data_IF_033016749600
#
_entry.id   IF_033016749600
#
_cell.length_a   1.000
_cell.length_b   1.000
_cell.length_c   1.000
_cell.angle_alpha   90.00
_cell.angle_beta   90.00
_cell.angle_gamma   90.00
#
_symmetry.space_group_name_H-M   'P 1'
#
loop_
_entity.id
_entity.type
_entity.pdbx_description
1 polymer ?
#
# COMPACT_ATOMS: atom_id res chain seq x y z
N UNK A 1 24.46 66.46 71.51
CA UNK A 1 24.81 65.10 70.72
C UNK A 1 23.19 65.26 69.64
N UNK A 2 23.24 66.08 68.90
CA UNK A 2 23.01 65.74 67.68
C UNK A 2 21.66 66.17 67.10
N UNK A 3 21.26 67.19 66.75
CA UNK A 3 19.64 67.33 66.00
C UNK A 3 19.92 66.44 64.74
N UNK A 4 18.96 65.16 64.66
CA UNK A 4 18.68 64.84 63.15
C UNK A 4 17.15 65.34 62.97
N UNK A 5 17.79 66.53 61.61
CA UNK A 5 16.60 67.23 60.68
C UNK A 5 16.02 65.99 59.72
N UNK A 6 14.77 66.21 60.14
CA UNK A 6 14.22 65.07 58.70
C UNK A 6 14.16 65.61 57.63
N UNK A 7 14.53 65.42 56.48
CA UNK A 7 15.04 65.90 55.12
C UNK A 7 13.83 66.61 54.90
N UNK A 8 14.12 67.50 54.39
CA UNK A 8 13.27 68.39 53.76
C UNK A 8 13.09 67.94 52.17
N UNK A 9 12.39 67.53 51.51
CA UNK A 9 11.97 66.85 50.49
C UNK A 9 11.42 68.12 49.40
N UNK A 10 11.99 68.68 49.18
CA UNK A 10 11.37 70.06 48.13
C UNK A 10 10.61 69.34 47.11
N UNK A 11 9.73 69.60 46.96
CA UNK A 11 8.57 69.23 45.43
C UNK A 11 9.76 69.10 44.07
N UNK A 12 10.61 69.43 43.76
CA UNK A 12 11.08 68.83 43.00
C UNK A 12 11.58 67.39 43.00
N UNK A 13 12.35 66.53 43.74
CA UNK A 13 12.33 65.68 44.25
C UNK A 13 11.08 64.31 44.70
N UNK A 14 9.85 64.81 44.45
CA UNK A 14 8.97 64.31 44.07
C UNK A 14 8.85 64.34 42.78
N UNK A 15 9.07 65.08 41.78
CA UNK A 15 8.63 65.30 40.53
C UNK A 15 9.98 64.72 39.58
N UNK A 16 10.96 64.08 40.21
CA UNK A 16 12.03 63.65 39.86
C UNK A 16 11.53 61.58 39.73
N UNK A 17 11.16 61.34 40.82
CA UNK A 17 10.58 60.41 41.27
C UNK A 17 9.75 60.13 40.06
N UNK A 18 8.50 60.72 40.37
CA UNK A 18 7.45 60.21 39.33
C UNK A 18 7.58 60.07 38.05
N UNK A 19 8.66 61.03 37.04
CA UNK A 19 9.27 60.44 36.17
C UNK A 19 10.21 59.57 35.88
N UNK A 20 10.93 59.17 37.23
CA UNK A 20 12.00 57.56 37.10
C UNK A 20 10.87 56.58 36.93
N UNK A 21 9.46 56.78 37.44
CA UNK A 21 8.74 55.89 37.56
C UNK A 21 7.85 55.67 36.84
N UNK A 22 7.60 56.71 35.60
CA UNK A 22 6.70 56.45 34.43
C UNK A 22 7.81 56.09 33.32
N UNK A 23 9.09 56.54 33.82
CA UNK A 23 9.87 55.83 32.32
C UNK A 23 10.22 54.13 32.84
N UNK A 24 10.23 53.72 33.94
CA UNK A 24 10.51 52.25 33.94
C UNK A 24 8.66 51.95 33.65
N UNK A 25 8.02 52.16 34.16
CA UNK A 25 6.44 52.02 33.44
C UNK A 25 6.53 51.94 31.79
N UNK A 26 6.75 53.10 31.39
CA UNK A 26 6.96 53.21 29.24
C UNK A 26 8.14 51.65 28.99
N UNK A 27 9.67 51.57 30.38
CA UNK A 27 10.07 50.45 29.81
C UNK A 27 9.88 49.11 29.56
N UNK A 28 8.67 49.03 30.70
CA UNK A 28 7.77 47.44 30.60
C UNK A 28 6.89 47.42 29.48
N UNK A 29 6.71 48.56 28.50
CA UNK A 29 6.49 48.01 26.93
C UNK A 29 7.32 47.44 26.16
N UNK A 30 8.42 47.42 26.17
CA UNK A 30 9.38 46.74 25.46
C UNK A 30 9.27 45.17 25.73
N UNK A 31 9.20 44.45 24.04
CA UNK A 31 8.67 43.11 24.11
C UNK A 31 10.11 42.57 23.24
N UNK A 32 9.98 41.06 22.96
CA UNK A 32 10.67 40.57 22.23
C UNK A 32 9.73 39.40 21.33
N UNK A 33 10.37 39.39 20.19
CA UNK A 33 9.26 38.06 19.19
C UNK A 33 9.93 37.25 18.75
N UNK A 34 9.68 36.19 18.50
CA UNK A 34 10.74 34.84 18.29
C UNK A 34 10.38 34.64 16.60
N UNK A 35 11.41 34.37 15.97
CA UNK A 35 11.30 34.30 14.52
C UNK A 35 10.42 33.20 14.12
N UNK A 36 9.80 32.09 14.92
CA UNK A 36 8.27 31.72 14.18
C UNK A 36 7.17 32.21 14.69
N UNK A 37 7.21 32.98 15.49
CA UNK A 37 6.31 33.91 15.92
C UNK A 37 5.97 35.44 15.07
N UNK A 38 4.81 35.54 15.52
CA UNK A 38 4.17 37.01 15.19
C UNK A 38 3.52 37.67 16.09
N UNK A 39 3.66 39.10 16.68
CA UNK A 39 2.92 39.53 17.77
C UNK A 39 1.55 40.20 17.50
N UNK A 40 0.77 40.34 17.84
CA UNK A 40 -0.80 40.67 17.72
C UNK A 40 -1.05 42.28 18.92
N UNK A 41 -0.70 43.53 18.48
CA UNK A 41 -0.50 44.29 19.22
C UNK A 41 -2.12 44.91 19.22
N UNK A 42 -2.51 45.22 20.33
CA UNK A 42 -3.47 45.64 21.17
C UNK A 42 -3.36 46.83 21.44
N UNK A 43 -4.66 47.86 21.17
CA UNK A 43 -4.62 49.32 22.02
C UNK A 43 -6.06 48.94 22.13
N UNK A 44 -6.38 49.36 23.69
CA UNK A 44 -7.61 49.56 24.65
C UNK A 44 -8.43 48.58 23.82
N UNK A 45 -8.12 47.28 23.36
CA UNK A 45 -8.47 45.86 22.96
C UNK A 45 -9.07 45.91 21.16
N UNK A 46 -8.39 47.23 21.41
CA UNK A 46 -8.77 46.84 18.90
C UNK A 46 -7.39 46.47 18.92
N UNK A 47 -7.36 45.66 17.38
CA UNK A 47 -6.23 45.19 17.01
C UNK A 47 -5.61 46.46 15.99
N UNK A 48 -4.22 47.23 16.35
CA UNK A 48 -3.65 47.71 15.56
C UNK A 48 -2.40 47.67 14.81
N UNK A 49 -1.86 46.86 15.06
CA UNK A 49 -0.80 46.18 13.92
C UNK A 49 -0.06 44.83 14.52
N UNK A 50 0.41 44.09 13.69
CA UNK A 50 1.04 42.71 13.08
C UNK A 50 2.14 43.01 13.30
N UNK A 51 3.03 42.34 14.11
CA UNK A 51 4.65 42.86 14.49
C UNK A 51 5.37 41.55 14.14
N UNK A 52 6.54 41.64 13.25
CA UNK A 52 7.05 40.79 12.58
C UNK A 52 8.25 40.19 14.00
N UNK A 53 9.14 39.30 13.59
CA UNK A 53 10.55 38.92 14.85
C UNK A 53 11.24 39.97 14.85
N UNK A 54 11.55 40.08 16.26
CA UNK A 54 12.34 41.14 16.41
C UNK A 54 12.03 42.21 17.96
N UNK A 55 12.57 42.89 18.37
CA UNK A 55 12.44 43.76 19.80
C UNK A 55 11.78 45.00 19.10
N UNK A 56 10.32 45.14 19.57
CA UNK A 56 9.30 46.25 19.49
C UNK A 56 8.66 46.49 20.86
N UNK A 57 8.35 47.94 20.66
CA UNK A 57 7.81 48.47 21.71
C UNK A 57 5.96 48.43 21.78
N UNK A 58 5.13 48.49 22.91
CA UNK A 58 3.96 48.82 22.75
C UNK A 58 3.72 49.61 24.50
N UNK A 59 2.40 50.06 23.79
CA UNK A 59 1.62 50.73 25.21
C UNK A 59 2.10 49.21 26.50
N UNK A 60 2.25 50.00 27.89
CA UNK A 60 2.05 48.71 28.95
C UNK A 60 0.41 48.56 29.13
N UNK A 61 0.94 47.96 29.87
CA UNK A 61 -0.87 47.30 30.58
C UNK A 61 -1.11 48.40 31.56
N UNK A 62 -2.35 48.65 31.48
CA UNK A 62 -3.95 48.12 30.85
C UNK A 62 -4.12 48.76 29.62
N UNK A 63 -3.27 49.92 28.62
CA UNK A 63 -3.55 50.75 27.60
C UNK A 63 -3.32 49.67 26.09
N UNK A 64 -2.47 48.92 26.38
CA UNK A 64 -2.08 47.91 25.25
C UNK A 64 -1.52 46.34 26.06
N UNK A 65 -2.15 45.36 24.90
CA UNK A 65 -1.72 44.50 25.00
C UNK A 65 -1.11 43.82 23.80
N UNK A 66 0.17 42.75 24.49
CA UNK A 66 0.54 41.88 22.75
C UNK A 66 0.20 40.28 23.10
N UNK A 67 -0.56 39.95 22.13
CA UNK A 67 -0.50 38.23 22.05
C UNK A 67 -0.04 38.02 20.87
N UNK A 68 1.38 36.70 21.38
CA UNK A 68 2.29 36.04 20.18
C UNK A 68 1.56 35.08 19.86
N UNK A 69 1.57 34.24 18.39
CA UNK A 69 0.94 33.08 17.80
C UNK A 69 2.01 32.97 16.89
N UNK A 70 2.41 31.45 17.17
CA UNK A 70 3.28 30.80 16.58
C UNK A 70 2.40 30.70 14.95
N UNK A 71 3.25 31.02 13.88
CA UNK A 71 2.58 30.61 12.43
C UNK A 71 3.35 29.28 11.95
N UNK A 72 4.48 29.19 11.87
CA UNK A 72 5.36 28.12 11.38
C UNK A 72 5.15 26.35 12.47
N UNK A 73 4.22 26.55 13.11
CA UNK A 73 3.53 25.33 13.28
C UNK A 73 2.66 24.85 13.15
N UNK A 74 3.12 23.35 12.60
CA UNK A 74 2.03 22.37 11.78
C UNK A 74 1.13 22.02 12.92
N UNK A 75 -0.31 22.12 12.97
CA UNK A 75 -1.12 21.15 13.87
C UNK A 75 -2.25 20.44 13.37
N UNK A 76 -2.11 19.54 14.15
CA UNK A 76 -3.17 18.52 13.40
C UNK A 76 -4.36 18.26 14.06
N UNK A 77 -5.34 17.66 14.03
CA UNK A 77 -6.52 17.39 13.68
C UNK A 77 -7.10 16.34 13.71
N UNK A 78 -7.56 15.48 14.63
CA UNK A 78 -8.31 14.23 14.33
C UNK A 78 -9.63 14.09 14.51
N UNK A 79 -10.32 13.19 13.57
CA UNK A 79 -11.41 13.31 13.62
C UNK A 79 -11.52 11.70 13.22
N UNK A 80 -12.66 11.15 14.34
CA UNK A 80 -12.90 9.84 14.71
C UNK A 80 -12.10 8.94 15.14
N UNK A 81 -10.87 9.36 15.47
CA UNK A 81 -9.71 8.61 16.44
C UNK A 81 -9.47 9.93 17.30
N UNK A 82 -8.69 9.38 18.45
CA UNK A 82 -7.85 10.33 19.35
C UNK A 82 -6.67 9.52 20.03
N UNK A 83 -5.89 9.84 19.20
CA UNK A 83 -4.36 9.22 19.30
C UNK A 83 -3.70 10.06 21.13
N UNK A 84 -3.62 9.17 21.86
CA UNK A 84 -2.82 9.59 23.38
C UNK A 84 -3.55 10.34 23.95
N UNK A 85 -5.12 9.94 24.09
CA UNK A 85 -6.40 10.40 25.25
C UNK A 85 -7.38 9.35 25.87
N UNK A 86 -6.46 8.77 26.84
CA UNK A 86 -7.10 7.66 27.63
C UNK A 86 -8.35 8.01 28.43
N UNK A 87 -9.50 7.72 28.08
CA UNK A 87 -10.81 8.33 28.99
C UNK A 87 -11.76 8.84 27.96
N UNK A 88 -12.12 9.03 26.35
CA UNK A 88 -13.12 9.29 25.35
C UNK A 88 -13.64 8.01 25.42
N UNK A 89 -14.86 8.18 25.64
CA UNK A 89 -16.29 6.99 25.33
C UNK A 89 -16.17 6.60 23.89
N UNK A 90 -16.15 5.58 23.61
CA UNK A 90 -16.20 4.36 22.17
C UNK A 90 -17.07 5.51 21.34
N UNK A 91 -18.51 5.79 21.96
CA UNK A 91 -19.36 6.00 21.55
C UNK A 91 -19.60 7.45 20.66
N UNK A 92 -18.50 8.23 21.50
CA UNK A 92 -18.50 9.54 21.03
C UNK A 92 -17.60 9.42 19.54
N UNK A 93 -16.38 9.08 19.21
CA UNK A 93 -15.78 8.62 18.36
C UNK A 93 -17.14 8.33 17.47
N UNK A 94 -17.24 6.82 17.46
CA UNK A 94 -18.47 6.34 16.22
C UNK A 94 -18.90 7.60 16.10
N UNK A 95 -19.94 8.68 16.32
CA UNK A 95 -20.42 9.50 16.29
C UNK A 95 -20.03 10.27 14.79
N UNK A 96 -18.95 10.86 15.26
CA UNK A 96 -17.63 11.66 14.72
C UNK A 96 -17.14 10.70 13.04
N UNK A 97 -17.06 9.70 13.45
CA UNK A 97 -16.50 8.46 12.32
C UNK A 97 -17.93 7.97 11.40
N UNK A 98 -18.43 7.91 11.83
CA UNK A 98 -19.79 7.00 11.05
C UNK A 98 -20.87 8.31 10.38
N UNK A 99 -20.39 8.04 8.97
CA UNK A 99 -21.29 8.53 7.74
C UNK A 99 -22.18 7.29 7.23
N UNK A 100 -23.21 7.87 5.99
CA UNK A 100 -23.45 7.39 5.30
C UNK A 100 -23.16 8.00 3.78
N UNK A 101 -23.06 7.05 3.32
CA UNK A 101 -22.32 7.31 1.03
C UNK A 101 -23.58 7.38 0.11
N UNK A 102 -23.20 7.89 -0.44
CA UNK A 102 -24.41 7.99 -2.03
C UNK A 102 -24.73 6.73 -2.01
N UNK A 103 -24.80 5.31 -1.69
CA UNK A 103 -25.41 4.33 -1.93
C UNK A 103 -26.20 3.81 -1.04
N UNK A 104 -26.18 4.39 0.08
CA UNK A 104 -26.76 4.15 1.40
C UNK A 104 -26.33 2.89 2.31
N UNK A 105 -24.95 3.26 2.08
CA UNK A 105 -23.84 2.42 2.77
C UNK A 105 -23.24 3.23 4.13
N UNK A 106 -22.90 2.65 5.37
CA UNK A 106 -22.72 3.03 6.62
C UNK A 106 -21.35 2.72 6.80
N UNK A 107 -20.45 3.90 6.70
CA UNK A 107 -18.74 3.39 6.98
C UNK A 107 -18.78 4.34 8.01
N UNK A 108 -17.63 3.50 9.12
CA UNK A 108 -17.03 4.40 9.85
C UNK A 108 -15.09 5.33 9.51
N UNK A 109 -15.00 6.63 8.95
CA UNK A 109 -14.14 6.99 8.75
C UNK A 109 -13.22 7.51 9.85
N UNK A 110 -12.14 7.59 9.35
CA UNK A 110 -11.14 8.11 10.60
C UNK A 110 -9.85 9.45 9.33
N UNK A 111 -9.84 10.59 10.01
CA UNK A 111 -9.51 11.08 9.46
C UNK A 111 -7.89 12.07 10.09
N UNK A 112 -7.02 12.48 10.21
CA UNK A 112 -6.07 13.98 10.22
C UNK A 112 -6.29 14.55 9.19
N UNK A 113 -6.23 16.17 9.75
CA UNK A 113 -6.08 17.36 8.91
C UNK A 113 -4.80 17.88 9.86
N UNK A 114 -4.17 18.63 8.77
CA UNK A 114 -2.78 19.48 9.76
C UNK A 114 -3.29 20.72 8.70
N UNK A 115 -2.75 21.64 9.31
CA UNK A 115 -3.08 22.56 9.19
C UNK A 115 -2.50 24.17 9.95
N UNK A 116 -1.76 24.96 9.52
CA UNK A 116 -1.35 26.09 9.75
C UNK A 116 -1.77 27.52 10.03
N UNK A 117 -1.19 28.33 10.90
CA UNK A 117 -1.67 29.60 10.87
C UNK A 117 -1.55 30.83 9.70
N UNK A 118 -2.09 31.04 8.72
CA UNK A 118 -1.27 32.16 7.49
C UNK A 118 -1.92 33.52 8.30
N UNK A 119 -2.93 33.75 8.84
CA UNK A 119 -2.97 35.33 9.07
C UNK A 119 -3.40 35.20 11.10
N UNK A 120 -2.21 35.69 11.86
CA UNK A 120 -2.59 35.81 13.26
C UNK A 120 -3.72 36.88 13.74
N UNK A 121 -4.21 38.01 12.80
CA UNK A 121 -4.82 38.88 12.85
C UNK A 121 -6.37 37.92 12.38
N UNK A 122 -6.50 37.65 12.07
CA UNK A 122 -7.89 36.88 11.71
C UNK A 122 -7.82 36.00 12.18
N UNK A 123 -6.78 34.45 12.91
CA UNK A 123 -6.59 33.51 13.44
C UNK A 123 -7.20 34.40 15.21
N UNK A 124 -6.93 35.37 15.74
CA UNK A 124 -7.70 35.42 17.25
C UNK A 124 -9.24 36.72 16.99
N UNK A 125 -9.51 36.81 15.95
CA UNK A 125 -10.68 37.68 15.83
C UNK A 125 -11.65 37.19 14.97
N UNK A 126 -11.22 36.44 13.99
CA UNK A 126 -11.79 36.34 12.86
C UNK A 126 -13.58 35.11 13.30
N UNK A 127 -12.69 33.83 14.28
CA UNK A 127 -14.23 33.46 14.77
C UNK A 127 -14.24 33.18 15.92
N UNK A 128 -15.49 33.41 16.35
CA UNK A 128 -15.86 33.32 17.80
C UNK A 128 -15.38 31.87 18.48
N UNK A 129 -14.66 31.76 19.74
CA UNK A 129 -14.78 30.85 20.73
C UNK A 129 -15.70 29.77 21.02
N UNK A 130 -16.58 28.57 20.41
CA UNK A 130 -17.57 28.18 21.30
C UNK A 130 -16.87 27.63 22.49
N UNK A 131 -16.08 26.69 22.81
CA UNK A 131 -15.71 26.82 24.15
C UNK A 131 -16.00 27.69 25.45
N UNK A 132 -15.45 28.71 25.13
CA UNK A 132 -15.40 29.67 26.12
C UNK A 132 -17.09 30.25 26.14
N UNK A 133 -18.03 30.03 25.87
CA UNK A 133 -19.95 29.86 25.78
C UNK A 133 -20.26 29.05 26.49
N UNK A 134 -19.14 27.86 26.10
CA UNK A 134 -19.97 26.44 27.20
C UNK A 134 -19.50 26.41 28.42
N UNK A 135 -18.90 26.85 29.10
CA UNK A 135 -18.13 26.55 30.62
C UNK A 135 -17.57 27.67 31.17
N UNK A 136 -17.74 29.55 30.64
CA UNK A 136 -17.45 30.14 31.31
C UNK A 136 -18.61 30.96 31.56
N UNK A 137 -19.12 31.97 33.34
CA UNK A 137 -19.75 33.09 33.30
C UNK A 137 -18.78 34.09 32.86
N UNK A 138 -18.27 35.12 31.70
CA UNK A 138 -17.36 35.77 31.47
C UNK A 138 -17.05 36.58 32.33
N UNK A 139 -15.60 36.47 32.71
CA UNK A 139 -15.08 37.99 32.99
C UNK A 139 -15.56 38.79 32.44
N UNK A 140 -16.66 40.45 33.13
CA UNK A 140 -16.32 41.63 32.14
C UNK A 140 -15.40 42.01 32.65
N UNK A 141 -15.18 42.58 31.26
CA UNK A 141 -13.91 43.37 30.30
C UNK A 141 -12.73 42.23 30.09
N UNK A 142 -12.57 41.16 29.81
CA UNK A 142 -11.46 40.55 28.98
C UNK A 142 -12.07 40.24 27.70
N UNK A 143 -11.38 40.65 27.05
CA UNK A 143 -10.90 40.83 25.42
C UNK A 143 -11.37 39.21 24.63
N UNK A 144 -12.47 38.94 24.17
CA UNK A 144 -12.97 37.23 24.12
C UNK A 144 -11.56 37.42 22.89
N UNK A 145 -10.21 36.24 22.79
CA UNK A 145 -9.46 36.00 22.40
C UNK A 145 -9.46 34.55 21.99
N UNK A 146 -9.41 34.17 20.56
CA UNK A 146 -9.74 32.61 20.27
C UNK A 146 -8.32 31.96 20.68
N UNK A 147 -8.67 30.95 21.53
CA UNK A 147 -7.85 29.78 22.17
C UNK A 147 -7.56 28.86 21.26
N UNK A 148 -6.43 28.44 20.91
CA UNK A 148 -5.84 27.15 20.15
C UNK A 148 -6.64 25.95 20.52
N UNK A 149 -7.30 25.81 21.47
CA UNK A 149 -8.12 25.09 21.66
C UNK A 149 -9.87 24.89 20.85
N UNK A 150 -10.04 25.85 20.68
CA UNK A 150 -10.93 26.68 20.04
C UNK A 150 -10.93 26.33 18.97
N UNK A 151 -9.85 26.99 18.04
CA UNK A 151 -9.87 26.42 16.90
C UNK A 151 -9.98 25.20 16.44
N UNK A 152 -8.79 24.78 17.39
CA UNK A 152 -8.85 23.05 16.89
C UNK A 152 -10.21 22.14 16.77
N UNK A 153 -11.43 22.91 17.79
CA UNK A 153 -12.78 22.61 17.87
C UNK A 153 -13.37 23.07 16.63
N UNK A 154 -13.32 24.26 16.43
CA UNK A 154 -13.75 24.54 14.67
C UNK A 154 -13.37 23.59 13.47
N UNK A 155 -12.21 23.72 13.70
CA UNK A 155 -11.61 22.74 12.90
C UNK A 155 -12.06 21.53 12.27
N UNK A 156 -12.10 20.53 13.49
CA UNK A 156 -12.98 19.60 13.63
C UNK A 156 -14.16 19.83 13.33
N UNK A 157 -15.13 20.11 12.97
CA UNK A 157 -16.37 20.94 12.85
C UNK A 157 -16.52 20.57 11.76
N UNK A 158 -15.68 21.67 10.86
CA UNK A 158 -15.47 21.78 9.44
C UNK A 158 -15.14 20.73 8.49
N UNK A 159 -14.03 19.89 9.44
CA UNK A 159 -13.72 18.67 8.82
C UNK A 159 -14.53 17.93 9.06
N UNK A 160 -15.32 17.29 9.93
CA UNK A 160 -16.70 16.79 10.24
C UNK A 160 -17.17 16.79 8.76
N UNK A 161 -17.65 18.42 8.65
CA UNK A 161 -19.23 18.44 7.71
C UNK A 161 -18.24 18.65 6.86
N UNK A 162 -17.21 18.96 5.98
CA UNK A 162 -16.63 18.86 4.94
C UNK A 162 -16.47 17.32 4.54
N UNK A 163 -15.84 16.38 5.49
CA UNK A 163 -15.70 15.13 5.19
C UNK A 163 -17.13 14.20 4.71
N UNK A 164 -18.30 14.61 5.66
CA UNK A 164 -19.42 14.09 5.49
C UNK A 164 -20.06 14.57 4.03
N UNK A 165 -20.17 16.21 3.86
CA UNK A 165 -20.96 16.19 2.97
C UNK A 165 -20.41 15.68 1.18
N UNK A 166 -18.61 15.49 1.61
CA UNK A 166 -17.49 14.72 0.23
C UNK A 166 -18.26 13.34 0.04
N UNK A 167 -18.07 12.79 1.28
CA UNK A 167 -18.26 11.10 1.56
C UNK A 167 -19.82 10.67 1.33
N UNK A 168 -20.64 11.48 1.49
CA UNK A 168 -22.20 11.54 1.34
C UNK A 168 -22.76 11.27 -0.57
N UNK A 169 -21.47 12.13 -1.18
CA UNK A 169 -21.82 12.36 -2.62
C UNK A 169 -21.05 11.13 -3.28
N UNK A 170 -20.08 10.44 -2.44
CA UNK A 170 -19.14 9.24 -3.22
C UNK A 170 -19.59 7.92 -2.87
N UNK A 171 -19.55 7.33 -3.95
CA UNK A 171 -20.07 5.94 -3.90
C UNK A 171 -18.84 5.01 -2.80
N UNK A 172 -19.42 3.77 -1.81
CA UNK A 172 -18.29 3.31 -1.11
C UNK A 172 -17.10 2.55 -1.71
N UNK A 173 -16.96 2.16 -2.73
CA UNK A 173 -15.83 1.74 -3.38
C UNK A 173 -14.73 2.69 -3.30
N UNK A 174 -15.52 4.06 -3.82
CA UNK A 174 -13.79 5.21 -4.11
C UNK A 174 -13.64 5.51 -2.56
N UNK A 175 -14.42 5.86 -1.59
CA UNK A 175 -13.90 5.75 -0.61
C UNK A 175 -12.93 4.74 0.26
N UNK A 176 -13.20 3.32 -0.47
CA UNK A 176 -12.32 2.36 0.03
C UNK A 176 -11.46 1.65 -0.18
N UNK A 177 -11.22 2.67 -1.79
CA UNK A 177 -10.31 1.97 -2.84
C UNK A 177 -9.02 3.30 -3.40
N UNK A 178 -9.19 3.03 -4.68
CA UNK A 178 -8.40 4.13 -5.13
C UNK A 178 -9.14 5.42 -5.58
N UNK A 179 -10.23 5.83 -5.24
CA UNK A 179 -10.85 7.37 -4.97
C UNK A 179 -10.62 7.68 -3.90
N UNK A 180 -10.06 7.40 -2.37
CA UNK A 180 -9.32 8.13 -1.66
C UNK A 180 -8.52 9.08 -2.12
N UNK A 181 -7.66 9.63 -2.65
CA UNK A 181 -6.68 10.72 -3.26
C UNK A 181 -7.47 11.61 -3.77
N UNK A 182 -8.61 11.21 -4.75
CA UNK A 182 -9.43 12.46 -4.76
C UNK A 182 -10.60 12.91 -3.76
N UNK A 183 -10.97 12.03 -3.20
CA UNK A 183 -11.72 12.34 -2.24
C UNK A 183 -10.89 13.24 -0.86
N UNK A 184 -9.75 13.08 -0.56
CA UNK A 184 -8.74 14.05 -0.10
C UNK A 184 -8.79 15.21 -0.30
N UNK A 185 -8.56 15.45 -1.53
CA UNK A 185 -8.23 16.54 -2.79
C UNK A 185 -9.50 17.52 -2.60
N UNK A 186 -10.88 16.96 -2.46
CA UNK A 186 -11.92 17.66 -2.56
C UNK A 186 -12.18 17.67 -1.10
N UNK A 187 -11.88 17.40 -0.25
CA UNK A 187 -12.27 17.48 1.26
C UNK A 187 -11.30 18.74 1.47
N UNK A 188 -10.39 18.68 1.31
CA UNK A 188 -8.90 20.24 1.31
C UNK A 188 -9.96 21.22 0.86
N UNK A 189 -10.06 21.22 -0.09
CA UNK A 189 -10.94 21.96 -1.06
C UNK A 189 -12.09 22.84 -0.49
N UNK A 190 -13.26 21.95 -0.10
CA UNK A 190 -14.13 22.10 0.86
C UNK A 190 -13.66 22.49 2.02
N UNK A 191 -13.14 22.25 2.93
CA UNK A 191 -12.49 23.13 3.95
C UNK A 191 -11.99 24.07 4.28
N UNK A 192 -11.18 24.14 3.16
CA UNK A 192 -10.20 25.61 2.77
C UNK A 192 -11.52 26.55 2.41
N UNK A 193 -12.72 25.98 1.52
CA UNK A 193 -13.21 27.42 1.27
C UNK A 193 -13.48 27.55 2.77
N UNK A 194 -14.41 26.62 3.31
CA UNK A 194 -14.92 27.04 5.07
C UNK A 194 -14.26 28.25 5.58
N UNK A 195 -13.58 27.59 5.43
CA UNK A 195 -11.98 28.56 6.48
C UNK A 195 -12.18 29.91 6.02
N UNK A 196 -12.17 30.08 4.82
CA UNK A 196 -11.87 31.19 3.87
C UNK A 196 -12.87 32.21 4.17
N UNK A 197 -14.26 31.38 4.19
CA UNK A 197 -15.53 31.91 4.17
C UNK A 197 -15.56 32.49 5.63
N UNK A 198 -15.04 31.87 6.94
CA UNK A 198 -15.28 32.14 8.42
C UNK A 198 -14.41 33.39 8.63
N UNK A 199 -13.39 33.63 7.51
CA UNK A 199 -12.43 34.21 7.81
C UNK A 199 -11.38 33.87 9.09
N UNK A 200 -11.02 32.30 8.91
CA UNK A 200 -10.20 31.81 10.20
C UNK A 200 -9.17 32.34 9.94
N UNK A 201 -8.25 32.82 9.10
CA UNK A 201 -6.89 33.02 8.52
C UNK A 201 -6.13 31.70 9.04
N UNK A 202 -6.68 30.34 8.25
CA UNK A 202 -5.53 29.03 8.64
C UNK A 202 -5.60 28.61 7.12
N UNK A 203 -4.73 27.64 7.03
CA UNK A 203 -4.58 27.09 5.72
C UNK A 203 -4.27 25.69 5.96
N UNK A 204 -4.85 25.24 5.21
CA UNK A 204 -5.33 23.75 5.25
C UNK A 204 -3.82 22.70 4.73
N UNK A 205 -2.91 22.23 5.28
CA UNK A 205 -1.91 21.81 4.58
C UNK A 205 -2.04 20.61 3.47
N UNK A 206 -2.63 19.51 4.59
CA UNK A 206 -2.62 17.99 4.55
C UNK A 206 -4.15 17.50 5.08
N UNK A 207 -4.84 17.00 4.30
CA UNK A 207 -6.12 15.89 4.58
C UNK A 207 -6.01 14.59 4.45
N UNK A 208 -5.71 13.77 5.40
CA UNK A 208 -5.78 12.21 5.07
C UNK A 208 -6.65 11.93 5.64
N UNK A 209 -7.15 10.79 5.18
CA UNK A 209 -8.02 9.28 5.51
C UNK A 209 -7.37 8.55 5.77
N UNK A 210 -7.20 7.84 6.94
CA UNK A 210 -6.47 6.99 7.91
C UNK A 210 -7.30 5.59 7.48
N UNK A 211 -8.13 5.54 8.13
CA UNK A 211 -8.73 3.91 7.59
C UNK A 211 -10.28 4.33 7.38
N UNK A 212 -10.67 3.64 6.63
CA UNK A 212 -12.43 3.24 6.80
C UNK A 212 -12.71 2.18 6.47
N UNK A 213 -13.70 1.74 7.59
CA UNK A 213 -14.56 0.20 7.70
C UNK A 213 -16.17 0.18 7.79
N UNK A 214 -16.51 -0.91 6.86
CA UNK A 214 -17.57 -1.24 7.13
C UNK A 214 -18.08 -1.41 8.99
N UNK A 215 -19.21 -1.11 9.38
CA UNK A 215 -20.13 -0.98 10.71
C UNK A 215 -19.61 -2.42 10.84
N UNK A 216 -19.04 -2.85 12.37
CA UNK A 216 -19.30 -4.07 12.93
C UNK A 216 -20.22 -5.23 12.65
N UNK A 217 -21.49 -4.54 12.56
CA UNK A 217 -22.09 -5.11 12.11
C UNK A 217 -23.05 -6.19 10.97
N UNK A 218 -22.20 -5.37 9.70
CA UNK A 218 -22.53 -6.20 8.48
C UNK A 218 -20.93 -6.36 7.84
N UNK A 219 -20.30 -6.28 8.28
CA UNK A 219 -18.54 -6.55 8.12
C UNK A 219 -18.88 -8.22 7.74
N UNK A 220 -19.27 -9.37 8.38
CA UNK A 220 -19.29 -10.31 7.96
C UNK A 220 -19.67 -10.71 6.53
N UNK A 221 -20.94 -9.97 6.14
CA UNK A 221 -22.06 -10.05 4.94
C UNK A 221 -20.94 -8.98 3.58
N UNK A 222 -20.31 -8.18 4.04
CA UNK A 222 -19.87 -7.83 3.13
C UNK A 222 -18.00 -8.64 3.07
N UNK A 223 -17.59 -9.36 3.90
CA UNK A 223 -16.72 -10.29 3.46
C UNK A 223 -17.11 -11.25 2.68
N UNK A 224 -18.19 -12.01 3.08
CA UNK A 224 -18.98 -13.00 2.01
C UNK A 224 -19.37 -12.64 0.65
N UNK A 225 -19.24 -11.20 0.46
CA UNK A 225 -19.92 -10.91 -1.33
C UNK A 225 -18.65 -10.67 -1.78
N UNK A 226 -17.27 -10.62 -1.19
CA UNK A 226 -16.24 -9.88 -1.21
C UNK A 226 -15.34 -11.00 -1.55
N UNK A 227 -15.36 -12.40 -1.23
CA UNK A 227 -14.96 -13.97 -0.89
C UNK A 227 -15.81 -14.52 -2.27
N UNK A 228 -17.14 -13.83 -2.13
CA UNK A 228 -17.92 -14.70 -3.74
C UNK A 228 -16.92 -14.36 -4.78
N UNK A 229 -17.04 -12.92 -5.06
CA UNK A 229 -16.66 -11.98 -6.03
C UNK A 229 -15.08 -12.77 -6.22
N UNK A 230 -14.04 -13.45 -5.47
CA UNK A 230 -12.69 -13.82 -5.45
C UNK A 230 -13.23 -15.15 -5.92
N UNK A 231 -13.88 -16.10 -5.87
CA UNK A 231 -14.07 -17.09 -6.14
C UNK A 231 -14.32 -17.15 -7.42
N UNK A 232 -15.80 -15.99 -7.50
CA UNK A 232 -15.84 -16.41 -9.16
C UNK A 232 -14.64 -16.10 -10.01
N UNK A 233 -13.87 -14.56 -9.46
CA UNK A 233 -13.09 -14.43 -10.57
C UNK A 233 -12.00 -15.40 -10.35
N UNK A 234 -11.52 -16.22 -9.78
CA UNK A 234 -10.92 -17.37 -9.62
C UNK A 234 -11.02 -18.47 -10.81
N UNK A 235 -12.93 -19.08 -10.55
CA UNK A 235 -13.43 -19.97 -11.53
C UNK A 235 -13.50 -19.47 -13.18
N UNK A 236 -13.41 -18.05 -13.00
CA UNK A 236 -13.11 -17.60 -14.59
C UNK A 236 -11.68 -18.05 -14.89
N UNK A 237 -10.74 -17.38 -14.10
CA UNK A 237 -9.31 -17.59 -14.58
C UNK A 237 -9.04 -19.00 -14.93
N UNK A 238 -9.37 -19.84 -13.63
CA UNK A 238 -9.39 -21.05 -14.20
C UNK A 238 -9.61 -22.11 -15.22
N UNK A 239 -11.12 -21.69 -15.91
CA UNK A 239 -11.50 -21.21 -16.82
C UNK A 239 -11.03 -21.46 -18.28
N UNK A 240 -10.56 -20.05 -18.08
CA UNK A 240 -9.39 -19.38 -19.45
C UNK A 240 -8.20 -20.09 -19.01
N UNK A 241 -7.65 -20.17 -18.09
CA UNK A 241 -6.71 -21.42 -17.83
C UNK A 241 -6.70 -22.51 -18.30
N UNK A 242 -7.49 -23.20 -18.22
CA UNK A 242 -7.72 -24.73 -18.86
C UNK A 242 -7.85 -24.36 -20.56
N UNK A 243 -8.81 -23.71 -20.82
CA UNK A 243 -9.04 -23.32 -22.59
C UNK A 243 -8.19 -22.94 -23.10
N UNK A 244 -7.04 -22.10 -22.42
CA UNK A 244 -6.04 -21.85 -23.09
C UNK A 244 -4.96 -22.83 -22.87
N UNK A 245 -4.83 -23.95 -21.98
CA UNK A 245 -3.63 -24.94 -22.34
C UNK A 245 -3.94 -26.08 -22.83
N UNK A 246 -5.55 -26.38 -23.28
CA UNK A 246 -5.94 -27.74 -24.07
C UNK A 246 -6.36 -27.47 -25.93
N UNK A 247 -6.62 -25.76 -26.36
CA UNK A 247 -6.55 -25.79 -27.31
C UNK A 247 -5.29 -25.97 -28.23
N UNK A 248 -4.00 -25.17 -27.54
CA UNK A 248 -2.66 -25.48 -28.09
C UNK A 248 -2.28 -26.79 -27.84
N UNK A 249 -2.47 -27.39 -26.55
CA UNK A 249 -1.90 -28.91 -26.58
C UNK A 249 -2.30 -29.87 -28.34
N UNK A 250 -4.09 -29.97 -27.79
CA UNK A 250 -4.32 -30.56 -28.95
C UNK A 250 -4.09 -30.31 -30.07
N UNK A 251 -3.95 -29.19 -30.20
CA UNK A 251 -3.82 -28.38 -31.94
C UNK A 251 -2.31 -28.89 -32.11
N UNK A 252 -0.50 -29.12 -31.14
CA UNK A 252 0.61 -29.59 -31.19
C UNK A 252 0.63 -31.02 -31.46
N UNK A 253 -0.58 -32.05 -30.58
CA UNK A 253 -0.71 -33.42 -30.64
C UNK A 253 -1.20 -34.17 -32.14
N UNK A 254 -2.09 -32.93 -32.71
CA UNK A 254 -2.47 -33.16 -34.15
C UNK A 254 -1.09 -33.07 -35.32
N UNK A 255 -1.05 -31.46 -35.11
CA UNK A 255 -0.19 -31.28 -35.77
C UNK A 255 1.13 -32.60 -35.77
N UNK A 256 1.66 -32.78 -34.36
CA UNK A 256 2.61 -33.90 -34.61
C UNK A 256 2.40 -35.54 -35.06
N UNK A 257 0.69 -35.38 -35.00
CA UNK A 257 0.68 -36.87 -35.59
C UNK A 257 0.65 -36.83 -37.60
N UNK A 258 0.01 -35.61 -37.47
CA UNK A 258 0.29 -35.70 -39.33
C UNK A 258 1.66 -35.76 -39.63
N UNK A 259 2.37 -34.96 -38.89
CA UNK A 259 3.89 -34.77 -39.25
C UNK A 259 4.64 -36.36 -39.31
N UNK A 260 4.38 -36.98 -38.11
CA UNK A 260 4.59 -38.35 -38.22
C UNK A 260 4.12 -39.01 -39.04
N UNK A 261 3.00 -38.89 -39.36
CA UNK A 261 2.59 -39.68 -40.57
C UNK A 261 3.06 -39.08 -42.12
N UNK A 262 3.15 -38.31 -42.42
CA UNK A 262 3.89 -38.00 -43.35
C UNK A 262 5.41 -38.55 -43.58
N UNK A 263 6.16 -38.05 -41.96
CA UNK A 263 7.77 -38.82 -42.10
C UNK A 263 7.54 -40.02 -42.48
N UNK A 264 6.70 -40.90 -41.78
CA UNK A 264 6.44 -42.21 -42.16
C UNK A 264 6.15 -42.49 -43.76
N UNK A 265 4.77 -42.11 -44.44
CA UNK A 265 5.03 -42.10 -45.34
C UNK A 265 6.10 -41.88 -46.66
N UNK A 266 6.94 -40.73 -46.08
CA UNK A 266 8.63 -40.55 -46.84
C UNK A 266 9.55 -41.07 -46.61
N UNK A 267 9.57 -41.99 -45.54
CA UNK A 267 10.27 -43.16 -45.16
C UNK A 267 9.87 -44.22 -45.73
N UNK A 268 8.84 -44.78 -45.98
CA UNK A 268 8.06 -45.93 -46.82
C UNK A 268 8.42 -45.55 -48.36
N UNK A 269 8.48 -44.68 -48.92
CA UNK A 269 9.03 -44.27 -50.32
C UNK A 269 10.09 -44.15 -50.30
N UNK A 270 10.67 -43.29 -49.57
CA UNK A 270 12.52 -43.84 -49.92
C UNK A 270 13.23 -44.92 -49.65
N UNK A 271 12.90 -45.99 -48.20
CA UNK A 271 13.36 -47.57 -48.30
C UNK A 271 12.75 -47.88 -49.69
N UNK A 272 11.63 -48.22 -50.03
CA UNK A 272 10.94 -48.76 -51.33
C UNK A 272 11.97 -48.15 -52.60
N UNK A 273 12.13 -47.06 -53.04
CA UNK A 273 13.00 -46.70 -53.76
C UNK A 273 14.60 -46.95 -53.52
N UNK A 274 15.29 -47.00 -52.24
CA UNK A 274 16.40 -47.34 -51.97
C UNK A 274 16.67 -48.79 -52.30
N UNK A 275 15.77 -49.89 -51.98
CA UNK A 275 15.57 -51.25 -52.42
C UNK A 275 15.09 -51.39 -53.75
N UNK A 276 14.73 -50.68 -54.55
CA UNK A 276 14.81 -50.84 -55.70
C UNK A 276 16.43 -50.60 -56.35
N UNK A 277 16.67 -49.44 -55.91
CA UNK A 277 17.74 -49.09 -56.50
C UNK A 277 19.34 -49.95 -56.14
N UNK A 278 18.84 -50.79 -54.97
CA UNK A 278 20.09 -51.64 -54.49
C UNK A 278 19.51 -53.22 -55.09
N UNK A 279 18.44 -53.25 -55.71
CA UNK A 279 18.48 -54.81 -56.00
C UNK A 279 18.68 -54.19 -58.04
N UNK A 280 18.35 -53.05 -58.40
CA UNK A 280 18.78 -52.51 -59.85
C UNK A 280 20.13 -53.00 -59.99
N UNK A 281 21.30 -52.18 -58.92
CA UNK A 281 22.57 -52.10 -59.20
C UNK A 281 22.83 -53.47 -58.93
N UNK A 282 22.74 -54.51 -58.15
CA UNK A 282 22.81 -55.86 -57.75
C UNK A 282 22.49 -56.78 -59.24
N UNK A 283 21.02 -56.45 -59.88
CA UNK A 283 20.74 -57.14 -61.16
C UNK A 283 22.13 -56.54 -61.82
N UNK A 284 22.75 -55.33 -62.37
CA UNK A 284 23.46 -55.14 -63.32
C UNK A 284 25.05 -55.71 -63.04
N UNK A 285 25.56 -56.15 -62.19
CA UNK A 285 26.41 -57.10 -61.37
C UNK A 285 25.83 -58.69 -61.89
N UNK A 286 24.99 -59.29 -61.65
CA UNK A 286 24.40 -60.45 -61.56
C UNK A 286 24.69 -60.73 -62.98
N UNK A 287 24.16 -59.82 -64.58
CA UNK A 287 24.27 -59.41 -65.64
C UNK A 287 25.91 -60.17 -66.25
N UNK A 288 26.68 -59.30 -65.48
CA UNK A 288 27.96 -59.59 -65.90
C UNK A 288 28.80 -60.92 -65.07
N UNK A 289 28.11 -61.06 -64.04
CA UNK A 289 28.78 -62.88 -63.37
C UNK A 289 27.92 -63.21 -62.48
N UNK A 290 27.16 -64.03 -63.09
CA UNK A 290 26.61 -64.90 -62.82
C UNK A 290 26.40 -65.89 -61.44
N UNK A 291 27.59 -67.09 -62.06
CA UNK A 291 28.05 -67.45 -60.56
C UNK A 291 28.38 -67.49 -59.51
N UNK A 292 29.28 -66.06 -59.38
CA UNK A 292 30.02 -65.33 -58.32
C UNK A 292 29.23 -64.33 -57.62
N UNK A 293 28.36 -63.88 -58.19
CA UNK A 293 26.86 -63.41 -57.64
C UNK A 293 25.79 -64.22 -56.74
N UNK A 294 26.00 -65.27 -57.47
CA UNK A 294 24.74 -65.98 -56.45
C UNK A 294 25.71 -66.38 -55.06
N UNK A 295 26.79 -66.96 -55.65
CA UNK A 295 27.74 -67.61 -54.26
C UNK A 295 27.87 -66.54 -53.52
N UNK A 296 27.96 -65.22 -53.66
CA UNK A 296 28.56 -64.33 -52.67
C UNK A 296 26.93 -64.44 -52.01
N UNK A 297 25.72 -63.88 -52.40
CA UNK A 297 24.51 -63.56 -52.17
C UNK A 297 24.25 -64.61 -51.12
N UNK A 298 24.60 -65.83 -51.19
CA UNK A 298 23.99 -67.11 -50.99
C UNK A 298 24.78 -67.29 -49.12
N UNK A 299 26.13 -66.71 -49.50
CA UNK A 299 27.17 -66.63 -48.39
C UNK A 299 26.63 -65.21 -47.32
N UNK A 300 26.68 -64.49 -48.14
CA UNK A 300 26.30 -63.11 -46.86
C UNK A 300 24.80 -63.11 -46.49
N UNK A 301 23.80 -64.31 -47.60
CA UNK A 301 22.29 -64.39 -46.66
C UNK A 301 22.47 -65.33 -45.45
N UNK A 302 23.62 -66.39 -45.77
CA UNK A 302 23.65 -67.42 -44.46
C UNK A 302 25.12 -67.15 -43.19
N UNK A 303 25.67 -65.92 -43.36
CA UNK A 303 26.40 -65.10 -42.89
C UNK A 303 25.77 -64.67 -41.93
N UNK A 304 24.40 -63.84 -42.13
CA UNK A 304 23.12 -63.07 -41.66
C UNK A 304 22.44 -64.29 -41.19
N UNK A 305 21.88 -65.37 -41.44
CA UNK A 305 21.30 -65.93 -40.72
C UNK A 305 22.03 -67.09 -39.55
N UNK A 306 23.36 -67.30 -39.92
CA UNK A 306 24.03 -68.40 -39.30
C UNK A 306 24.59 -67.12 -37.89
N UNK A 307 24.63 -66.06 -37.93
CA UNK A 307 25.36 -65.26 -36.90
C UNK A 307 24.34 -64.92 -35.83
N UNK A 308 23.06 -65.06 -36.45
CA UNK A 308 21.83 -64.91 -35.40
C UNK A 308 21.32 -66.35 -34.90
N UNK A 309 22.12 -67.50 -35.22
CA UNK A 309 21.99 -68.21 -34.39
C UNK A 309 22.74 -68.98 -33.51
N UNK A 310 22.18 -69.14 -32.17
CA UNK A 310 23.33 -69.46 -31.01
C UNK A 310 23.57 -70.60 -31.46
N UNK A 311 25.15 -71.29 -31.59
CA UNK A 311 25.75 -72.49 -31.83
C UNK A 311 26.02 -72.67 -31.00
N UNK A 312 25.49 -73.42 -30.01
CA UNK A 312 26.12 -74.66 -29.33
C UNK A 312 26.85 -75.76 -29.52
N UNK A 313 28.25 -76.01 -29.26
CA UNK A 313 28.77 -77.24 -29.83
C UNK A 313 28.92 -78.30 -28.50
N UNK A 314 28.48 -79.06 -28.21
CA UNK A 314 28.34 -79.62 -27.30
C UNK A 314 29.66 -81.21 -27.77
N UNK A 315 30.09 -81.70 -26.96
CA UNK A 315 31.37 -82.29 -27.03
C UNK A 315 30.68 -84.23 -26.57
N UNK A 316 31.59 -84.61 -27.40
CA UNK A 316 30.41 -86.57 -27.42
C UNK A 316 31.07 -86.83 -25.81
N UNK A 317 31.68 -86.36 -25.10
CA UNK A 317 31.98 -87.36 -24.02
C UNK A 317 31.30 -86.79 -22.89
N UNK A 318 30.31 -86.40 -22.91
CA UNK A 318 29.59 -85.71 -21.67
C UNK A 318 27.85 -85.48 -21.80
N UNK A 319 27.45 -86.74 -22.43
CA UNK A 319 26.24 -87.01 -22.70
C UNK A 319 25.00 -87.22 -22.04
N UNK A 320 25.57 -88.18 -20.59
CA UNK A 320 24.75 -88.42 -19.44
C UNK A 320 23.92 -86.99 -18.51
N UNK A 321 23.60 -86.21 -19.37
CA UNK A 321 22.70 -85.50 -18.13
C UNK A 321 22.74 -83.90 -18.35
N UNK A 322 21.93 -83.73 -20.16
CA UNK A 322 20.66 -82.85 -20.14
C UNK A 322 19.36 -83.40 -21.16
N UNK A 323 18.37 -83.14 -20.94
CA UNK A 323 16.92 -82.85 -20.67
C UNK A 323 16.57 -81.80 -21.52
N UNK A 324 15.33 -81.86 -22.42
CA UNK A 324 15.83 -81.15 -23.60
C UNK A 324 15.68 -80.04 -23.90
N UNK A 325 16.71 -79.41 -25.01
CA UNK A 325 16.34 -77.71 -24.76
C UNK A 325 15.73 -77.63 -26.03
N UNK A 326 13.87 -77.17 -25.47
CA UNK A 326 12.89 -76.36 -26.44
C UNK A 326 11.92 -75.59 -25.22
N UNK A 327 12.66 -74.29 -24.68
CA UNK A 327 11.96 -73.07 -23.87
C UNK A 327 12.46 -72.07 -24.89
N UNK A 328 11.17 -71.72 -25.66
CA UNK A 328 10.98 -70.88 -26.49
C UNK A 328 10.81 -69.78 -25.97
N UNK A 329 11.86 -68.66 -26.26
CA UNK A 329 11.76 -67.21 -25.49
C UNK A 329 10.88 -66.18 -24.99
N UNK A 330 11.14 -66.14 -24.10
CA UNK A 330 9.99 -64.77 -23.24
C UNK A 330 11.13 -63.77 -23.10
N UNK A 331 10.26 -63.02 -23.95
CA UNK A 331 10.90 -61.53 -23.64
C UNK A 331 11.96 -60.95 -22.87
N UNK A 332 13.05 -60.62 -23.12
CA UNK A 332 14.13 -59.17 -23.05
C UNK A 332 13.21 -58.57 -22.02
N UNK A 333 12.71 -58.45 -20.15
CA UNK A 333 12.71 -57.26 -19.46
C UNK A 333 14.45 -57.22 -18.92
N UNK A 334 14.93 -55.72 -19.34
CA UNK A 334 16.32 -55.42 -18.67
C UNK A 334 16.95 -54.09 -19.19
N UNK A 335 15.79 -52.90 -18.51
CA UNK A 335 15.94 -51.59 -18.18
C UNK A 335 14.87 -50.75 -18.39
N UNK A 336 14.93 -51.03 -16.90
CA UNK A 336 13.72 -50.27 -15.67
C UNK A 336 15.46 -49.31 -15.03
N UNK A 337 15.50 -48.20 -15.37
CA UNK A 337 16.69 -47.31 -14.50
C UNK A 337 15.98 -46.99 -13.10
N UNK A 338 16.47 -47.23 -12.10
CA UNK A 338 15.96 -47.18 -10.82
C UNK A 338 16.35 -45.44 -10.79
N UNK A 339 15.40 -44.46 -10.63
CA UNK A 339 15.84 -43.49 -9.84
C UNK A 339 15.89 -43.35 -8.39
N UNK A 340 16.22 -42.30 -8.11
CA UNK A 340 17.08 -42.57 -6.55
C UNK A 340 15.55 -42.02 -5.28
N UNK A 341 15.10 -43.11 -4.48
CA UNK A 341 14.68 -42.54 -3.15
C UNK A 341 15.15 -41.49 -2.42
N UNK A 342 14.88 -40.55 -2.20
CA UNK A 342 15.57 -39.60 -1.09
C UNK A 342 14.56 -40.00 0.06
N UNK A 343 15.42 -40.37 1.19
CA UNK A 343 15.41 -40.88 2.67
C UNK A 343 14.92 -39.66 3.23
N UNK A 344 13.60 -39.06 4.02
CA UNK A 344 13.40 -37.79 4.85
C UNK A 344 14.35 -38.40 6.26
N UNK A 345 14.93 -37.93 6.57
CA UNK A 345 15.58 -37.66 7.76
C UNK A 345 14.70 -36.82 8.47
N UNK A 346 14.17 -37.34 9.78
CA UNK A 346 13.41 -36.35 10.80
C UNK A 346 14.88 -36.10 11.71
N UNK A 347 14.87 -34.38 11.81
CA UNK A 347 15.78 -33.57 12.60
C UNK A 347 14.86 -32.44 12.88
N UNK A 348 14.07 -32.44 14.41
CA UNK A 348 13.35 -32.04 15.57
C UNK A 348 15.13 -31.78 15.94
N UNK A 349 15.87 -30.21 15.91
CA UNK A 349 15.89 -30.00 17.11
C UNK A 349 16.19 -28.42 16.35
N UNK A 350 14.95 -28.07 17.77
CA UNK A 350 15.54 -27.23 18.41
C UNK A 350 16.30 -26.01 18.23
N UNK A 351 16.58 -25.02 17.73
CA UNK A 351 16.46 -23.34 18.47
C UNK A 351 16.56 -22.49 17.83
N UNK A 352 16.12 -21.76 18.34
CA UNK A 352 15.69 -19.83 18.46
C UNK A 352 16.14 -19.12 17.25
N UNK A 353 15.18 -18.58 16.57
CA UNK A 353 15.24 -16.53 16.91
C UNK A 353 14.12 -16.05 16.38
#
# INVERSE_FOLDING_TARGET
MSKLKPPQFRGVHFFFVGMVLLLLYIATGIYSVQLQERAVVLAFGKHVDTTPPGIHWNLPYPLGRVVKVRMEEIKKVEVGLRTGQTGLSQADLLKEAQMLTEGINMIDVQMSVQYQIKDPAQFLFGISDPQLDRNENPRPGTARILTDEGLKFTVRNVAEAALREVVGSSPIDDVLTVGRSKIQQEVHDVMQNIMDVYGAGVTINLVQLQDVFPPEAVKESFHDVNNAEEDMNRLIRDAEGYYNAIIPQTRGQAAQIVAQAEAYSAQKVNMAKGDALRFESQLKEYIKAPEITKKRLYLETMEIILGKVDKTIIDSDSLSSLVPLLSLGQGNQGTRRQAPIKSTQSTEQENGR
#
